data_IF_812069961028
#
_entry.id   IF_812069961028
#
_cell.length_a   1.000
_cell.length_b   1.000
_cell.length_c   1.000
_cell.angle_alpha   90.00
_cell.angle_beta   90.00
_cell.angle_gamma   90.00
#
_symmetry.space_group_name_H-M   'P 1'
#
loop_
_entity.id
_entity.type
_entity.pdbx_description
1 polymer ?
#
# COMPACT_ATOMS: atom_id res chain seq x y z
N UNK A 1 22.10 3.52 3.41
CA UNK A 1 21.35 2.63 2.07
C UNK A 1 20.29 1.61 3.01
N UNK A 2 18.69 1.66 2.71
CA UNK A 2 17.91 1.29 2.99
C UNK A 2 18.15 -0.41 2.89
N UNK A 3 17.69 -1.46 3.41
CA UNK A 3 17.67 -2.90 2.97
C UNK A 3 16.37 -3.14 1.90
N UNK A 4 16.77 -3.85 1.06
CA UNK A 4 15.74 -4.46 0.37
C UNK A 4 14.84 -5.07 1.04
N UNK A 5 13.46 -5.05 0.35
CA UNK A 5 12.43 -6.10 0.87
C UNK A 5 11.77 -7.14 0.22
N UNK A 6 10.93 -7.62 0.21
CA UNK A 6 10.12 -8.47 -0.27
C UNK A 6 9.59 -7.44 -1.48
N UNK A 7 9.00 -6.27 -1.17
CA UNK A 7 8.37 -5.71 -2.20
C UNK A 7 9.05 -5.14 -3.16
N UNK A 8 10.22 -4.31 -2.69
CA UNK A 8 11.43 -4.21 -4.01
C UNK A 8 11.67 -5.26 -5.22
N UNK A 9 11.46 -6.09 -4.45
CA UNK A 9 11.75 -7.09 -4.94
C UNK A 9 10.84 -7.58 -6.00
N UNK A 10 8.99 -7.54 -5.70
CA UNK A 10 8.43 -7.31 -6.49
C UNK A 10 8.23 -6.55 -7.48
N UNK A 11 8.78 -5.09 -6.81
CA UNK A 11 8.53 -3.80 -7.96
C UNK A 11 9.40 -4.52 -9.10
N UNK A 12 10.90 -4.83 -8.94
CA UNK A 12 11.64 -5.39 -10.24
C UNK A 12 11.33 -6.66 -10.84
N UNK A 13 9.71 -6.66 -10.40
CA UNK A 13 9.83 -8.79 -10.87
C UNK A 13 10.18 -9.27 -11.04
N UNK A 14 11.26 -9.57 -10.04
CA UNK A 14 11.64 -10.99 -9.17
C UNK A 14 11.32 -11.85 -8.72
N UNK A 15 10.32 -11.34 -8.10
CA UNK A 15 9.22 -12.05 -7.41
C UNK A 15 7.84 -12.56 -8.17
N UNK A 16 7.47 -13.34 -8.08
CA UNK A 16 5.85 -13.04 -8.89
C UNK A 16 5.19 -12.67 -7.92
N UNK A 17 3.76 -11.40 -8.53
CA UNK A 17 3.09 -10.72 -7.72
C UNK A 17 2.01 -10.90 -8.63
N UNK A 18 0.57 -10.10 -8.29
CA UNK A 18 -0.13 -9.76 -8.98
C UNK A 18 -0.75 -8.21 -9.04
N UNK A 19 -0.15 -8.21 -9.99
CA UNK A 19 0.15 -6.25 -10.33
C UNK A 19 -0.75 -5.78 -10.73
N UNK A 20 -1.47 -4.73 -10.63
CA UNK A 20 -2.64 -3.87 -10.20
C UNK A 20 -2.46 -2.79 -11.48
N UNK A 21 -1.38 -1.88 -11.20
CA UNK A 21 -0.48 -0.65 -11.21
C UNK A 21 0.71 -0.77 -11.39
N UNK A 22 1.37 0.01 -11.95
CA UNK A 22 2.81 0.17 -12.09
C UNK A 22 3.48 1.66 -12.96
N UNK A 23 4.11 2.11 -12.34
CA UNK A 23 4.78 3.07 -12.99
C UNK A 23 6.15 3.52 -12.65
N UNK A 24 6.91 4.81 -13.05
CA UNK A 24 8.45 4.71 -12.67
C UNK A 24 8.31 5.57 -10.96
N UNK A 25 7.35 5.65 -10.57
CA UNK A 25 7.15 6.02 -9.44
C UNK A 25 6.39 4.93 -7.88
N UNK A 26 5.27 4.36 -8.89
CA UNK A 26 4.62 3.29 -7.75
C UNK A 26 4.10 2.41 -8.27
N UNK A 27 3.90 1.33 -7.35
CA UNK A 27 4.01 0.27 -7.69
C UNK A 27 2.46 -0.32 -7.08
N UNK A 28 1.18 -1.06 -7.34
CA UNK A 28 0.75 -1.51 -6.56
C UNK A 28 -0.26 -3.09 -6.89
N UNK A 29 -0.10 -4.15 -5.97
CA UNK A 29 -0.41 -5.38 -6.35
C UNK A 29 -1.20 -5.70 -4.84
N UNK A 30 -1.97 -6.98 -5.40
CA UNK A 30 -2.73 -7.57 -4.51
C UNK A 30 -1.87 -8.20 -3.26
N UNK A 31 -2.63 -7.63 -1.68
CA UNK A 31 -2.05 -8.55 -1.04
C UNK A 31 -2.13 -10.67 -1.04
N UNK A 32 -1.62 -11.36 -1.06
CA UNK A 32 -1.30 -12.65 -0.64
C UNK A 32 -1.78 -13.43 0.53
N UNK A 33 -1.93 -11.99 1.59
CA UNK A 33 -3.39 -12.86 2.77
C UNK A 33 -4.11 -11.28 3.09
N UNK A 34 -5.06 -11.62 1.87
CA UNK A 34 -6.60 -10.45 2.02
C UNK A 34 -6.99 -11.05 3.34
N UNK A 35 -7.64 -9.56 3.53
CA UNK A 35 -7.90 -9.22 5.23
C UNK A 35 -9.60 -8.43 4.84
N UNK A 36 -9.77 -8.55 3.33
CA UNK A 36 -10.95 -7.98 2.75
C UNK A 36 -10.63 -8.37 1.43
N UNK A 37 -12.32 -8.55 0.33
CA UNK A 37 -12.88 -8.78 -0.97
C UNK A 37 -11.69 -8.43 -1.93
N UNK A 38 -11.59 -6.89 -1.49
CA UNK A 38 -10.07 -5.52 -1.91
C UNK A 38 -9.14 -5.82 -1.00
N UNK A 39 -7.95 -6.16 -1.01
CA UNK A 39 -6.90 -5.63 -0.28
C UNK A 39 -5.72 -5.72 -1.21
N UNK A 40 -5.54 -4.32 -1.68
CA UNK A 40 -4.12 -3.99 -2.43
C UNK A 40 -3.49 -3.26 -1.69
N UNK A 41 -1.83 -3.43 -1.96
CA UNK A 41 -0.60 -2.83 -1.33
C UNK A 41 -0.25 -2.04 -2.43
N UNK A 42 -0.23 -0.56 -2.13
CA UNK A 42 0.20 0.24 -3.00
C UNK A 42 1.43 1.16 -2.29
N UNK A 43 2.79 1.07 -2.98
CA UNK A 43 3.92 1.65 -2.56
C UNK A 43 4.70 2.20 -3.73
N UNK A 44 5.63 3.18 -3.03
CA UNK A 44 7.03 3.52 -3.73
C UNK A 44 7.75 2.77 -4.17
N UNK A 45 8.16 3.14 -5.39
CA UNK A 45 9.35 2.15 -5.93
C UNK A 45 10.85 2.85 -5.04
N UNK A 46 10.43 3.95 -4.97
CA UNK A 46 12.20 4.17 -3.42
C UNK A 46 11.57 3.61 -2.48
N UNK A 47 12.61 2.82 -2.15
CA UNK A 47 12.76 2.34 -0.84
C UNK A 47 12.66 3.27 0.30
N UNK A 48 11.53 3.30 1.29
CA UNK A 48 11.60 4.40 2.09
C UNK A 48 11.15 3.41 3.37
N UNK A 49 11.46 3.35 4.51
CA UNK A 49 11.43 1.89 4.98
C UNK A 49 10.32 2.55 6.21
N UNK A 50 9.94 3.69 6.92
CA UNK A 50 9.06 4.00 7.51
C UNK A 50 8.52 5.43 7.15
N UNK A 51 7.13 5.74 7.37
CA UNK A 51 6.80 6.92 7.86
C UNK A 51 7.87 7.56 7.89
N UNK A 52 8.85 7.23 9.14
CA UNK A 52 9.59 8.48 10.08
C UNK A 52 10.62 9.15 9.41
N UNK A 53 11.09 8.60 8.04
CA UNK A 53 11.80 8.33 7.18
C UNK A 53 11.79 8.84 5.60
N UNK A 54 10.37 9.95 6.13
CA UNK A 54 10.05 10.42 4.57
C UNK A 54 10.64 12.17 4.69
N UNK A 55 10.49 12.58 3.63
CA UNK A 55 11.25 14.03 3.53
C UNK A 55 10.45 14.78 2.37
N UNK A 56 10.81 16.17 2.23
CA UNK A 56 9.71 17.01 2.02
C UNK A 56 9.83 16.42 0.30
N UNK A 57 11.07 15.72 -0.48
CA UNK A 57 11.50 15.21 -1.46
C UNK A 57 10.72 13.95 -1.74
N UNK A 58 9.87 13.54 -1.22
CA UNK A 58 8.75 12.46 -1.16
C UNK A 58 7.49 12.94 -1.19
N UNK A 59 6.97 13.79 -1.02
CA UNK A 59 5.91 14.39 -1.11
C UNK A 59 4.96 13.81 -2.47
N UNK A 60 5.79 14.57 -3.34
CA UNK A 60 5.13 14.11 -4.99
C UNK A 60 4.48 12.78 -4.74
N UNK A 61 5.73 12.03 -4.81
CA UNK A 61 5.16 10.55 -4.68
C UNK A 61 4.27 9.83 -3.66
N UNK A 62 4.62 10.61 -2.27
CA UNK A 62 3.46 10.31 -1.69
C UNK A 62 1.83 10.51 -1.72
N UNK A 63 1.49 11.64 -1.89
CA UNK A 63 0.40 12.20 -2.44
C UNK A 63 0.16 11.23 -4.46
N UNK A 64 1.13 11.07 -4.96
CA UNK A 64 0.50 10.26 -5.77
C UNK A 64 -0.03 9.13 -5.98
N UNK A 65 0.49 8.15 -4.25
CA UNK A 65 -0.33 7.11 -4.10
C UNK A 65 -1.78 6.92 -3.49
N UNK A 66 -2.34 8.46 -3.31
CA UNK A 66 -3.39 8.74 -2.69
C UNK A 66 -4.14 8.37 -4.04
N UNK A 67 -3.52 9.03 -5.30
CA UNK A 67 -4.19 9.40 -6.94
C UNK A 67 -4.04 7.58 -7.51
N UNK A 68 -3.90 6.65 -7.02
CA UNK A 68 -3.27 5.63 -7.81
C UNK A 68 -4.65 5.07 -6.94
N UNK A 69 -4.66 5.24 -5.33
CA UNK A 69 -5.62 4.36 -4.35
C UNK A 69 -7.00 4.66 -5.08
N UNK A 70 -7.31 6.38 -5.09
CA UNK A 70 -8.17 6.53 -5.94
C UNK A 70 -8.64 5.56 -7.24
N UNK A 71 -7.75 5.77 -8.43
CA UNK A 71 -8.01 5.15 -9.63
C UNK A 71 -8.21 3.70 -9.20
N UNK A 72 -7.47 2.54 -8.61
CA UNK A 72 -7.94 1.67 -8.40
C UNK A 72 -8.79 1.01 -7.68
N UNK A 73 -9.43 2.32 -6.66
CA UNK A 73 -10.89 1.36 -6.27
C UNK A 73 -12.16 1.97 -6.86
N UNK A 74 -11.55 2.58 -8.03
CA UNK A 74 -13.08 2.66 -9.11
C UNK A 74 -12.86 1.67 -9.95
N UNK A 75 -11.63 1.05 -10.25
CA UNK A 75 -11.57 0.33 -11.21
C UNK A 75 -11.93 -1.51 -9.80
N UNK A 76 -11.75 -1.38 -9.02
CA UNK A 76 -12.45 -2.27 -8.42
C UNK A 76 -13.74 -2.34 -7.55
N UNK A 77 -14.57 -1.59 -8.57
CA UNK A 77 -15.69 -1.22 -8.18
C UNK A 77 -15.82 -0.95 -6.58
N UNK A 78 -15.38 -0.12 -5.58
CA UNK A 78 -15.39 -0.12 -4.44
C UNK A 78 -15.96 1.34 -4.11
N UNK A 79 -15.40 2.51 -4.82
CA UNK A 79 -15.57 3.50 -4.66
C UNK A 79 -16.85 4.09 -4.25
N UNK A 80 -17.55 3.86 -4.70
CA UNK A 80 -18.98 4.65 -3.95
C UNK A 80 -19.65 4.20 -2.75
N UNK A 81 -19.04 2.79 -1.94
CA UNK A 81 -19.19 2.00 -1.40
C UNK A 81 -18.29 2.30 -0.01
N UNK A 82 -17.24 2.95 -0.80
CA UNK A 82 -16.35 3.51 0.47
C UNK A 82 -15.18 2.03 0.69
N UNK A 83 -13.71 2.66 1.13
CA UNK A 83 -12.61 1.63 1.12
C UNK A 83 -11.84 2.36 2.47
N UNK A 84 -11.04 1.57 2.79
CA UNK A 84 -9.89 1.98 3.67
C UNK A 84 -8.54 2.37 3.54
N UNK A 85 -7.66 3.39 3.72
CA UNK A 85 -6.60 3.72 3.57
C UNK A 85 -5.93 3.23 4.80
N UNK A 86 -4.98 2.59 5.11
CA UNK A 86 -4.40 2.06 6.34
C UNK A 86 -2.37 2.20 5.69
N UNK A 87 -1.51 2.89 6.68
CA UNK A 87 -0.43 3.02 6.66
C UNK A 87 0.48 2.53 7.97
N UNK A 88 1.05 1.43 8.16
CA UNK A 88 1.21 1.01 9.34
C UNK A 88 2.61 2.16 9.70
N UNK A 89 3.43 2.29 10.97
CA UNK A 89 4.37 2.44 10.95
C UNK A 89 5.31 2.12 11.91
N UNK A 90 6.10 1.34 11.75
CA UNK A 90 7.22 1.16 13.37
C UNK A 90 6.10 -0.18 13.56
N UNK A 91 6.96 -0.86 14.85
CA UNK A 91 6.87 -2.29 15.80
C UNK A 91 5.05 -1.61 16.27
N UNK A 92 5.09 -0.69 16.86
CA UNK A 92 3.40 -0.46 17.81
C UNK A 92 2.04 0.11 16.52
N UNK A 93 2.81 0.28 15.40
CA UNK A 93 1.80 0.52 14.46
C UNK A 93 1.51 -1.00 13.49
N UNK A 94 2.11 -1.72 13.83
CA UNK A 94 1.78 -3.26 13.07
C UNK A 94 2.92 -3.40 12.10
N UNK A 95 3.46 -2.39 11.70
CA UNK A 95 4.20 -2.81 10.31
C UNK A 95 5.30 -3.73 10.56
N UNK A 96 5.03 -4.80 8.99
CA UNK A 96 5.98 -6.32 8.91
C UNK A 96 6.56 -6.03 8.06
N UNK A 97 6.52 -4.97 6.57
CA UNK A 97 7.61 -4.98 5.57
C UNK A 97 8.24 -3.15 5.84
N UNK A 98 9.30 -3.41 6.09
CA UNK A 98 9.76 -2.12 5.87
C UNK A 98 10.18 -1.36 4.56
N UNK A 99 9.30 -1.13 3.93
CA UNK A 99 9.28 -0.83 2.51
C UNK A 99 7.77 0.08 2.71
N UNK A 100 7.48 1.27 3.21
CA UNK A 100 6.37 2.30 2.99
C UNK A 100 5.31 1.61 2.35
N UNK A 101 4.17 1.21 3.10
CA UNK A 101 3.88 0.53 1.92
C UNK A 101 1.32 1.17 2.50
N UNK A 102 0.77 1.54 1.21
CA UNK A 102 -0.81 1.58 1.64
C UNK A 102 -1.19 0.72 1.56
N UNK A 103 -2.04 0.31 2.54
CA UNK A 103 -3.09 -0.84 2.28
C UNK A 103 -4.42 -0.22 1.55
N UNK A 104 -5.43 -0.36 0.44
CA UNK A 104 -6.05 0.06 -0.03
C UNK A 104 -7.26 -1.30 0.53
N UNK A 105 -8.24 -1.23 1.47
CA UNK A 105 -9.16 -2.46 1.76
C UNK A 105 -10.07 -1.89 1.18
N UNK A 106 -11.06 -3.00 1.19
CA UNK A 106 -13.13 -2.48 0.46
C UNK A 106 -13.48 -3.71 0.55
N UNK A 107 -14.79 -3.96 -0.23
CA UNK A 107 -15.51 -4.51 -0.83
C UNK A 107 -16.92 -5.82 0.41
N UNK A 108 -16.43 -5.01 1.11
CA UNK A 108 -17.53 -5.18 2.32
C UNK A 108 -17.10 -4.26 3.32
N UNK A 109 -18.32 -4.05 4.58
CA UNK A 109 -17.94 -2.84 5.43
C UNK A 109 -17.13 -3.87 6.67
N UNK A 110 -15.79 -2.66 6.84
CA UNK A 110 -14.89 -2.84 7.78
C UNK A 110 -14.94 -2.86 8.73
N UNK A 111 -15.94 -2.33 9.78
CA UNK A 111 -16.05 -2.12 11.03
C UNK A 111 -15.20 -0.86 11.55
N UNK A 112 -15.26 -1.38 13.04
CA UNK A 112 -14.23 -0.14 13.43
C UNK A 112 -13.16 0.21 12.94
N UNK A 113 -12.55 1.12 13.49
CA UNK A 113 -11.29 1.79 13.04
C UNK A 113 -10.15 0.53 13.53
N UNK A 114 -10.59 0.56 14.70
CA UNK A 114 -9.53 -0.29 15.41
C UNK A 114 -10.08 -1.52 16.40
N UNK A 115 -9.41 -3.03 16.08
CA UNK A 115 -10.29 -3.88 16.66
C UNK A 115 -10.01 -3.78 18.06
N UNK A 116 -11.10 -4.35 18.83
CA UNK A 116 -11.26 -3.95 20.13
C UNK A 116 -10.76 -5.41 20.75
N UNK A 117 -10.08 -5.36 21.99
CA UNK A 117 -9.06 -6.58 22.29
C UNK A 117 -10.26 -7.33 23.36
#
# INVERSE_FOLDING_TARGET
>A
MPEETIFSKIIRHEIPATILFQDERVTAFADTSAQAPTHILIVPNKIIPTVNDVTPADEADLGYMFVVAAKLAKEQGIAEQGYRLIVNCGHDGGQEVYHLHMHLLGGRRLGRMLKTN
#
